data_IF_805457734228
#
_entry.id   IF_805457734228
#
_cell.length_a   1.000
_cell.length_b   1.000
_cell.length_c   1.000
_cell.angle_alpha   90.00
_cell.angle_beta   90.00
_cell.angle_gamma   90.00
#
_symmetry.space_group_name_H-M   'P 1'
#
loop_
_entity.id
_entity.type
_entity.pdbx_description
1 polymer ?
#
# COMPACT_ATOMS: atom_id res chain seq x y z
N UNK A 1 -10.66 13.17 32.30
CA UNK A 1 -9.21 13.60 32.15
C UNK A 1 -8.59 12.87 31.01
N UNK A 2 -8.20 13.63 29.83
CA UNK A 2 -7.49 13.03 28.63
C UNK A 2 -6.02 13.00 29.24
N UNK A 3 -5.43 12.38 29.38
CA UNK A 3 -3.67 12.19 29.56
C UNK A 3 -3.06 11.83 28.24
N UNK A 4 -2.47 13.60 27.85
CA UNK A 4 -2.02 13.37 26.92
C UNK A 4 -0.45 12.41 27.00
N UNK A 5 0.01 11.81 26.23
CA UNK A 5 0.98 11.16 26.22
C UNK A 5 2.50 11.92 25.94
N UNK A 6 3.40 12.21 26.19
CA UNK A 6 4.49 13.18 26.08
C UNK A 6 4.98 12.79 24.97
N UNK A 7 5.55 13.39 24.09
CA UNK A 7 6.13 13.20 22.91
C UNK A 7 7.61 12.76 23.47
N UNK A 8 8.07 11.38 22.24
CA UNK A 8 8.99 10.56 22.43
C UNK A 8 9.75 11.77 21.50
N UNK A 9 10.82 12.28 22.31
CA UNK A 9 12.00 12.65 22.26
C UNK A 9 12.98 11.89 21.49
N UNK A 10 13.04 12.12 20.13
CA UNK A 10 14.22 11.39 19.48
C UNK A 10 15.58 11.20 20.27
N UNK A 11 15.89 9.79 20.98
CA UNK A 11 16.75 9.97 21.63
C UNK A 11 18.21 10.11 20.25
N UNK A 12 18.68 11.03 20.72
CA UNK A 12 19.92 11.61 19.60
C UNK A 12 21.09 10.33 20.79
N UNK A 13 21.91 9.95 20.03
CA UNK A 13 22.78 9.19 20.44
C UNK A 13 23.97 10.05 21.24
N UNK A 14 24.36 9.84 22.28
CA UNK A 14 25.04 10.90 23.72
C UNK A 14 26.00 11.54 22.74
N UNK A 15 26.70 11.75 21.84
CA UNK A 15 27.30 11.82 21.08
C UNK A 15 27.57 12.41 19.61
N UNK A 16 26.29 12.75 19.51
CA UNK A 16 25.47 13.53 17.86
C UNK A 16 26.25 12.96 16.74
N UNK A 17 26.94 11.74 16.97
CA UNK A 17 27.50 11.01 15.75
C UNK A 17 26.46 10.21 14.82
N UNK A 18 25.22 9.73 15.43
CA UNK A 18 24.08 9.36 14.68
C UNK A 18 23.32 10.28 14.70
N UNK A 19 23.60 11.00 13.25
CA UNK A 19 21.67 12.08 12.65
C UNK A 19 21.16 11.64 12.17
N UNK A 20 19.49 12.42 11.99
CA UNK A 20 18.87 12.72 11.53
C UNK A 20 18.36 13.21 10.89
N UNK A 21 18.28 13.52 9.31
CA UNK A 21 18.12 14.44 8.35
C UNK A 21 16.51 13.83 7.66
N UNK A 22 15.49 15.29 7.32
CA UNK A 22 14.37 15.25 6.91
C UNK A 22 14.70 15.55 5.59
N UNK A 23 14.71 14.93 4.49
CA UNK A 23 14.19 15.31 3.50
C UNK A 23 13.08 16.03 2.64
N UNK A 24 14.01 17.13 1.78
CA UNK A 24 12.72 17.71 1.21
C UNK A 24 13.80 17.39 -0.35
N UNK A 25 13.09 18.14 -1.32
CA UNK A 25 13.50 18.19 -2.71
C UNK A 25 14.39 18.78 -3.11
N UNK A 26 14.60 20.42 -2.67
CA UNK A 26 15.25 21.42 -2.46
C UNK A 26 16.41 21.30 -1.74
N UNK A 27 16.66 20.28 -0.93
CA UNK A 27 17.05 20.47 0.00
C UNK A 27 19.09 20.41 -0.07
N UNK A 28 19.52 21.29 0.89
CA UNK A 28 20.89 21.39 0.76
C UNK A 28 21.52 20.75 2.28
N UNK A 29 22.38 19.13 2.00
CA UNK A 29 22.51 18.59 3.68
C UNK A 29 24.10 18.96 3.69
N UNK A 30 24.26 19.57 4.88
CA UNK A 30 25.44 19.66 5.37
C UNK A 30 26.42 18.10 5.97
N UNK A 31 27.28 17.65 5.38
CA UNK A 31 27.76 16.21 5.92
C UNK A 31 29.23 16.59 6.20
N UNK A 32 29.84 16.71 7.83
CA UNK A 32 31.20 16.31 8.54
C UNK A 32 31.57 14.88 8.32
N UNK A 33 32.47 15.10 8.07
CA UNK A 33 33.34 14.19 8.12
C UNK A 33 34.77 14.35 8.28
N UNK A 34 35.27 12.80 9.32
CA UNK A 34 36.73 13.42 9.83
C UNK A 34 37.05 12.23 9.56
N UNK A 35 38.85 12.73 9.46
CA UNK A 35 39.99 12.14 9.11
C UNK A 35 39.85 10.41 9.75
N UNK A 36 40.37 9.28 8.80
CA UNK A 36 40.53 8.08 9.51
C UNK A 36 39.12 7.30 9.94
N UNK A 37 37.84 8.30 9.82
CA UNK A 37 36.36 7.97 9.57
C UNK A 37 35.69 7.55 8.34
N UNK A 38 34.58 6.55 8.57
CA UNK A 38 34.07 6.66 7.29
C UNK A 38 32.57 6.95 7.60
N UNK A 39 31.93 7.92 7.10
CA UNK A 39 30.30 8.51 7.64
C UNK A 39 29.19 7.57 6.30
N UNK A 40 28.48 6.72 7.16
CA UNK A 40 27.27 6.48 6.64
C UNK A 40 26.55 7.02 6.59
N UNK A 41 25.65 6.68 4.79
CA UNK A 41 24.67 7.54 4.47
C UNK A 41 23.30 6.50 4.35
N UNK A 42 22.27 6.88 5.10
CA UNK A 42 21.40 5.65 4.73
C UNK A 42 19.92 6.50 3.97
N UNK A 43 19.82 6.20 3.08
CA UNK A 43 18.16 6.46 2.13
C UNK A 43 17.55 5.43 2.75
N UNK A 44 16.01 5.60 2.07
CA UNK A 44 15.04 5.12 2.16
C UNK A 44 15.19 3.38 1.68
N UNK A 45 14.67 2.39 2.70
CA UNK A 45 15.20 0.76 2.60
C UNK A 45 14.72 0.70 1.22
N UNK A 46 14.21 1.40 0.36
CA UNK A 46 13.72 0.44 -1.18
C UNK A 46 13.82 1.62 -2.31
N UNK A 47 14.95 2.20 -1.42
CA UNK A 47 15.60 3.21 -2.68
C UNK A 47 17.11 2.47 -3.23
N UNK A 48 17.15 2.79 -4.34
CA UNK A 48 18.57 2.24 -4.56
C UNK A 48 19.01 3.47 -5.57
N UNK A 49 20.62 3.43 -4.94
CA UNK A 49 21.11 4.31 -5.89
C UNK A 49 21.70 4.17 -7.00
N UNK A 50 21.21 5.37 -8.25
CA UNK A 50 21.80 5.06 -9.36
C UNK A 50 23.20 5.85 -9.57
N UNK A 51 23.20 7.09 -9.05
CA UNK A 51 24.28 7.81 -9.45
C UNK A 51 24.78 8.35 -8.15
N UNK A 52 26.10 8.67 -8.04
CA UNK A 52 26.78 9.53 -7.12
C UNK A 52 27.83 10.21 -7.84
N UNK A 53 27.84 11.41 -7.76
CA UNK A 53 29.11 12.57 -8.45
C UNK A 53 29.33 13.13 -7.02
N UNK A 54 31.03 13.26 -7.45
CA UNK A 54 31.67 14.06 -6.40
C UNK A 54 32.48 15.22 -7.13
N UNK A 55 32.78 16.12 -6.36
CA UNK A 55 33.29 17.22 -7.13
C UNK A 55 34.85 17.23 -7.24
N UNK A 56 35.03 16.57 -5.45
CA UNK A 56 36.63 16.47 -5.61
C UNK A 56 36.41 15.23 -5.06
N UNK A 57 37.25 13.90 -6.31
CA UNK A 57 37.42 12.86 -5.95
C UNK A 57 38.95 12.53 -5.31
N UNK A 58 39.23 13.02 -5.60
CA UNK A 58 41.04 13.20 -4.58
C UNK A 58 40.70 13.32 -2.98
N UNK A 59 40.20 14.47 -2.88
CA UNK A 59 39.85 14.71 -1.03
C UNK A 59 38.85 13.51 -0.78
N UNK A 60 38.31 12.76 -1.40
CA UNK A 60 37.13 12.31 -0.98
C UNK A 60 37.04 10.73 -1.23
N UNK A 61 36.34 9.48 -0.60
CA UNK A 61 36.31 8.40 -1.47
C UNK A 61 35.05 8.12 -0.83
N UNK A 62 33.92 7.64 -2.05
CA UNK A 62 32.96 7.54 -1.99
C UNK A 62 32.30 6.22 -2.74
N UNK A 63 31.42 5.18 -1.94
CA UNK A 63 31.44 4.03 -2.03
C UNK A 63 30.02 3.90 -2.40
N UNK A 64 29.15 3.33 -2.89
CA UNK A 64 27.67 3.18 -3.16
C UNK A 64 27.30 1.64 -3.05
N UNK A 65 26.12 1.13 -2.23
CA UNK A 65 25.60 -0.25 -1.79
C UNK A 65 24.27 0.06 -1.75
N UNK A 66 23.52 -0.63 -2.84
CA UNK A 66 21.52 -0.29 -2.71
C UNK A 66 21.06 0.89 -1.89
N UNK A 67 20.78 0.82 -0.71
CA UNK A 67 20.13 2.19 -0.22
C UNK A 67 21.33 2.75 0.55
N UNK A 68 22.38 2.86 0.59
CA UNK A 68 23.56 3.22 2.09
C UNK A 68 24.54 3.42 0.54
N UNK A 69 25.08 4.87 0.95
CA UNK A 69 26.11 5.74 0.78
C UNK A 69 27.40 5.72 1.48
N UNK A 70 28.47 5.24 1.40
CA UNK A 70 29.74 5.72 2.21
C UNK A 70 30.47 6.57 1.64
N UNK A 71 30.90 7.75 2.62
CA UNK A 71 31.68 8.67 2.54
C UNK A 71 33.41 8.34 3.25
N UNK A 72 34.13 8.75 2.76
CA UNK A 72 35.36 8.89 3.86
C UNK A 72 36.46 9.79 3.38
N UNK A 73 37.03 11.07 3.95
CA UNK A 73 37.75 12.32 3.68
C UNK A 73 39.09 11.64 3.61
N UNK A 74 39.87 11.71 2.63
CA UNK A 74 41.41 11.21 2.79
C UNK A 74 42.31 12.13 2.06
N UNK A 75 41.98 13.52 2.10
CA UNK A 75 42.76 14.52 2.02
C UNK A 75 42.03 15.74 2.89
N UNK A 76 42.74 17.12 3.42
CA UNK A 76 42.01 18.61 3.23
C UNK A 76 42.33 19.14 2.44
N UNK A 77 41.17 19.86 1.86
CA UNK A 77 40.68 20.49 1.20
C UNK A 77 39.02 21.16 1.35
N UNK A 78 39.01 22.69 0.53
CA UNK A 78 37.83 22.84 0.41
C UNK A 78 36.66 22.17 0.95
N UNK A 79 35.50 22.78 1.41
CA UNK A 79 34.23 22.12 0.83
C UNK A 79 34.51 21.63 -0.26
N UNK A 80 33.64 20.41 -1.05
CA UNK A 80 32.75 20.37 -1.75
C UNK A 80 31.56 19.55 -1.85
N UNK A 81 30.95 19.34 -3.48
CA UNK A 81 29.60 18.77 -3.28
C UNK A 81 29.50 16.63 -4.08
N UNK A 82 28.67 16.44 -3.03
CA UNK A 82 28.17 15.38 -3.59
C UNK A 82 26.82 15.45 -4.48
N UNK A 83 26.17 14.84 -4.93
CA UNK A 83 24.85 14.63 -6.05
C UNK A 83 24.94 13.32 -6.12
N UNK A 84 23.73 12.57 -5.24
CA UNK A 84 23.25 11.83 -5.56
C UNK A 84 21.75 11.68 -6.09
N UNK A 85 21.34 10.92 -6.78
CA UNK A 85 20.27 10.67 -7.64
C UNK A 85 19.94 8.93 -7.25
N UNK A 86 18.58 8.74 -6.71
CA UNK A 86 18.22 7.51 -6.17
C UNK A 86 16.87 7.26 -6.74
N UNK A 87 16.64 6.01 -6.50
CA UNK A 87 15.37 5.30 -7.82
C UNK A 87 14.72 4.70 -6.83
N UNK A 88 13.16 4.90 -6.86
CA UNK A 88 12.26 4.10 -5.68
C UNK A 88 10.71 3.83 -6.46
N UNK A 89 10.58 2.89 -6.82
CA UNK A 89 9.54 2.71 -6.94
C UNK A 89 9.00 3.73 -8.90
N UNK A 90 10.09 3.42 -9.71
CA UNK A 90 10.61 4.12 -10.43
C UNK A 90 10.59 5.91 -10.83
N UNK A 91 10.46 6.52 -9.58
CA UNK A 91 10.68 8.02 -9.61
C UNK A 91 12.08 8.10 -8.65
N UNK A 92 12.73 9.11 -9.54
CA UNK A 92 14.16 9.33 -9.04
C UNK A 92 13.64 10.78 -7.68
N UNK A 93 14.79 10.38 -6.87
CA UNK A 93 14.86 11.31 -5.94
C UNK A 93 16.58 11.90 -5.91
N UNK A 94 16.64 13.28 -6.04
CA UNK A 94 17.71 14.01 -5.76
C UNK A 94 17.99 14.33 -4.70
N UNK A 95 19.25 14.14 -4.07
CA UNK A 95 19.91 14.69 -2.95
C UNK A 95 21.52 15.55 -3.54
N UNK A 96 21.28 16.86 -2.54
CA UNK A 96 22.87 17.71 -2.73
C UNK A 96 22.99 17.21 -1.39
N UNK A 97 24.40 17.09 -1.43
CA UNK A 97 25.39 17.25 0.10
C UNK A 97 26.55 18.12 -0.07
N UNK A 98 26.85 19.30 0.93
CA UNK A 98 28.02 19.79 1.12
C UNK A 98 28.96 18.93 1.59
N UNK A 99 29.81 18.63 1.46
CA UNK A 99 30.90 17.75 2.25
C UNK A 99 32.26 18.77 2.64
N UNK A 100 32.48 18.72 4.25
CA UNK A 100 33.01 19.40 5.32
C UNK A 100 33.85 17.99 5.48
N UNK A 101 35.42 18.06 5.02
CA UNK A 101 36.37 17.06 6.06
C UNK A 101 36.93 17.72 7.26
N UNK A 102 37.11 17.41 8.77
CA UNK A 102 37.56 17.80 9.79
C UNK A 102 38.73 17.09 10.24
N UNK A 103 39.23 17.62 11.24
CA UNK A 103 39.86 17.21 12.14
C UNK A 103 39.35 15.76 12.77
N UNK A 104 39.90 15.00 13.68
CA UNK A 104 39.61 13.46 14.14
C UNK A 104 38.74 13.59 15.25
N UNK A 105 39.34 15.28 16.16
CA UNK A 105 38.74 15.40 17.20
C UNK A 105 37.09 16.53 17.43
N UNK A 106 37.15 16.68 15.82
CA UNK A 106 35.81 17.35 15.81
C UNK A 106 34.65 16.48 16.06
N UNK A 107 33.60 17.36 16.97
CA UNK A 107 32.76 16.53 17.74
C UNK A 107 31.25 16.83 16.73
N UNK A 108 31.75 17.34 15.74
CA UNK A 108 30.67 17.48 14.84
C UNK A 108 30.48 16.32 13.50
N UNK A 109 31.62 15.38 13.28
CA UNK A 109 31.59 14.30 12.58
C UNK A 109 31.09 13.17 12.86
N UNK A 110 29.43 13.26 11.51
CA UNK A 110 28.39 12.02 11.96
C UNK A 110 29.37 10.63 11.54
N UNK A 111 28.90 9.50 11.94
CA UNK A 111 29.31 8.31 11.62
C UNK A 111 28.06 7.67 10.56
N UNK A 112 27.07 7.94 11.07
CA UNK A 112 25.58 7.20 10.33
C UNK A 112 24.92 8.83 10.13
N UNK A 113 24.16 8.80 9.12
CA UNK A 113 23.26 10.02 8.51
C UNK A 113 21.74 8.61 8.22
N UNK A 114 20.91 9.34 8.94
CA UNK A 114 19.55 8.45 8.32
C UNK A 114 18.74 9.88 8.02
N UNK A 115 17.93 9.62 6.98
CA UNK A 115 17.28 10.46 6.17
C UNK A 115 15.47 9.79 6.48
N UNK A 116 14.80 10.90 7.13
CA UNK A 116 13.18 10.49 7.62
C UNK A 116 12.62 11.38 6.14
N UNK A 117 11.25 10.91 5.62
CA UNK A 117 10.31 11.25 4.81
C UNK A 117 9.10 11.71 4.99
N UNK A 118 9.02 12.57 5.58
CA UNK A 118 7.75 13.23 6.33
C UNK A 118 6.23 12.63 5.33
N UNK A 119 7.12 13.31 3.95
CA UNK A 119 5.53 13.24 2.76
C UNK A 119 4.99 11.97 2.94
N UNK A 120 6.46 10.95 2.55
CA UNK A 120 5.90 9.65 2.41
C UNK A 120 5.27 8.79 3.24
N UNK A 121 5.69 9.15 4.82
CA UNK A 121 4.59 8.54 5.67
C UNK A 121 3.69 9.42 5.76
N UNK A 122 3.10 10.43 5.20
CA UNK A 122 1.60 11.10 5.11
C UNK A 122 1.06 10.28 4.27
N UNK A 123 1.47 9.82 3.30
CA UNK A 123 1.10 9.39 1.96
C UNK A 123 0.76 7.86 2.06
N UNK A 124 1.81 7.51 3.25
CA UNK A 124 1.04 5.93 3.60
C UNK A 124 0.13 6.00 4.65
N UNK A 125 0.29 6.95 5.59
CA UNK A 125 -0.82 6.78 6.28
C UNK A 125 -1.98 7.70 5.51
N UNK A 126 -2.45 8.22 4.76
CA UNK A 126 -3.58 8.06 4.19
C UNK A 126 -3.51 7.24 3.40
N UNK A 127 -3.67 6.72 2.60
CA UNK A 127 -3.53 5.40 2.02
C UNK A 127 -3.98 4.22 2.35
N UNK A 128 -3.60 3.88 3.94
CA UNK A 128 -3.62 2.94 4.85
C UNK A 128 -4.66 3.06 5.33
N UNK A 129 -5.23 4.75 5.55
CA UNK A 129 -6.36 5.27 5.99
C UNK A 129 -7.81 5.15 5.18
N UNK A 130 -7.24 4.87 4.33
CA UNK A 130 -8.62 5.03 2.99
C UNK A 130 -8.69 3.61 2.58
N UNK A 131 -7.73 2.47 2.26
CA UNK A 131 -8.17 1.37 2.90
C UNK A 131 -8.99 0.67 3.41
N UNK A 132 -8.36 1.21 5.01
CA UNK A 132 -9.68 0.96 5.89
C UNK A 132 -10.87 1.10 5.68
N UNK A 133 -11.04 2.57 5.25
CA UNK A 133 -12.37 3.08 5.53
C UNK A 133 -13.06 2.20 3.93
N UNK A 134 -12.57 1.59 3.59
CA UNK A 134 -12.64 0.98 1.96
C UNK A 134 -13.40 -0.15 2.88
N UNK A 135 -12.73 -1.25 3.25
CA UNK A 135 -12.86 -2.24 3.55
C UNK A 135 -14.25 -2.13 4.78
N UNK A 136 -13.99 -1.30 5.74
CA UNK A 136 -15.26 -1.33 6.37
C UNK A 136 -16.45 -0.73 5.45
N UNK A 137 -16.47 0.26 4.64
CA UNK A 137 -17.52 0.02 3.91
C UNK A 137 -18.13 -1.18 3.08
N UNK A 138 -17.24 -1.86 2.21
CA UNK A 138 -17.56 -3.13 1.66
C UNK A 138 -18.41 -3.98 3.00
N UNK A 139 -17.53 -4.31 4.23
CA UNK A 139 -18.41 -4.96 5.54
C UNK A 139 -19.55 -4.41 5.48
N UNK A 140 -19.84 -3.31 5.85
CA UNK A 140 -21.28 -2.59 5.74
C UNK A 140 -22.06 -3.12 5.06
N UNK A 141 -21.78 -3.14 3.47
CA UNK A 141 -22.40 -3.69 2.35
C UNK A 141 -22.67 -5.04 2.52
N UNK A 142 -21.79 -5.37 2.97
CA UNK A 142 -22.38 -6.74 3.13
C UNK A 142 -23.02 -7.44 4.02
N UNK A 143 -22.74 -6.70 5.77
CA UNK A 143 -23.86 -7.25 6.60
C UNK A 143 -25.11 -6.75 5.82
N UNK A 144 -25.58 -4.99 5.68
CA UNK A 144 -26.85 -4.85 4.79
C UNK A 144 -27.46 -5.70 3.91
N UNK A 145 -26.71 -6.47 3.36
CA UNK A 145 -27.26 -7.38 2.03
C UNK A 145 -27.48 -8.76 2.85
N UNK A 146 -26.80 -8.98 3.64
CA UNK A 146 -26.85 -10.30 4.75
C UNK A 146 -28.09 -10.49 5.94
N UNK A 147 -28.47 -8.57 6.38
CA UNK A 147 -29.54 -8.63 7.13
C UNK A 147 -30.91 -8.42 5.56
N UNK A 148 -30.65 -7.12 4.47
CA UNK A 148 -31.83 -7.20 4.14
C UNK A 148 -32.11 -8.39 3.30
N UNK A 149 -31.18 -9.74 3.65
CA UNK A 149 -32.09 -11.26 3.33
C UNK A 149 -31.99 -11.95 4.64
N UNK A 150 -32.56 -11.34 5.61
CA UNK A 150 -33.26 -11.63 6.86
C UNK A 150 -33.73 -10.49 6.93
N UNK A 151 -34.41 -9.19 6.69
CA UNK A 151 -35.02 -8.72 6.88
C UNK A 151 -36.61 -8.68 6.04
N UNK A 152 -37.12 -9.19 6.29
CA UNK A 152 -38.56 -9.15 5.68
C UNK A 152 -39.55 -10.22 5.36
N UNK A 153 -40.95 -10.14 4.78
CA UNK A 153 -41.88 -10.93 4.24
C UNK A 153 -40.85 -12.20 3.51
N UNK A 154 -39.76 -13.13 3.63
CA UNK A 154 -39.10 -14.37 2.61
C UNK A 154 -39.94 -15.01 1.74
N UNK A 155 -39.46 -14.70 0.72
CA UNK A 155 -40.62 -15.91 0.01
C UNK A 155 -39.33 -16.76 -0.10
N UNK A 156 -39.34 -18.25 -0.49
CA UNK A 156 -39.04 -19.25 -0.07
C UNK A 156 -39.87 -20.25 -0.70
N UNK A 157 -40.63 -20.43 -1.35
CA UNK A 157 -41.51 -20.86 -2.85
C UNK A 157 -40.58 -21.12 -3.70
N UNK A 158 -39.56 -21.22 -3.95
CA UNK A 158 -38.55 -21.59 -4.93
C UNK A 158 -38.46 -23.00 -5.24
N UNK A 159 -39.14 -23.63 -6.52
CA UNK A 159 -38.61 -24.98 -6.59
C UNK A 159 -37.12 -25.01 -7.88
N UNK A 160 -36.15 -26.01 -7.56
CA UNK A 160 -35.28 -26.15 -8.05
C UNK A 160 -34.92 -27.37 -9.13
N UNK A 161 -34.61 -27.27 -9.98
CA UNK A 161 -34.74 -28.54 -10.79
C UNK A 161 -33.08 -28.66 -11.69
N UNK A 162 -32.58 -29.47 -12.17
CA UNK A 162 -31.93 -29.65 -13.32
C UNK A 162 -30.44 -30.25 -12.92
N UNK A 163 -29.51 -29.35 -13.29
CA UNK A 163 -27.84 -30.28 -12.70
C UNK A 163 -27.62 -29.84 -11.55
N UNK A 164 -27.19 -30.94 -10.43
CA UNK A 164 -27.49 -29.95 -8.67
C UNK A 164 -25.89 -29.92 -8.99
N UNK A 165 -25.03 -29.47 -10.06
CA UNK A 165 -23.76 -28.97 -9.83
C UNK A 165 -23.92 -27.20 -9.86
N UNK A 166 -25.00 -27.08 -10.77
CA UNK A 166 -25.76 -25.62 -10.87
C UNK A 166 -26.96 -25.26 -9.71
N UNK A 167 -26.64 -25.53 -9.04
CA UNK A 167 -27.98 -25.56 -8.15
C UNK A 167 -27.76 -24.82 -7.03
N UNK A 168 -28.08 -23.46 -6.41
CA UNK A 168 -27.58 -23.00 -5.39
C UNK A 168 -27.91 -23.56 -4.37
N UNK A 169 -27.49 -23.13 -2.89
CA UNK A 169 -27.92 -23.64 -2.28
C UNK A 169 -29.29 -23.49 -1.18
N UNK A 170 -29.50 -22.19 -1.66
CA UNK A 170 -30.67 -21.13 -1.48
C UNK A 170 -30.84 -20.17 -2.41
N UNK A 171 -32.46 -19.78 -2.36
CA UNK A 171 -32.84 -19.12 -3.46
C UNK A 171 -34.31 -18.46 -2.46
N UNK A 172 -33.88 -16.74 -2.41
CA UNK A 172 -35.30 -16.28 -1.64
C UNK A 172 -35.29 -14.37 -2.47
N UNK A 173 -36.35 -14.05 -2.07
CA UNK A 173 -36.28 -13.03 -2.29
C UNK A 173 -37.43 -12.34 -1.53
N UNK A 174 -37.05 -11.48 -1.08
CA UNK A 174 -37.96 -10.01 -0.17
C UNK A 174 -38.78 -9.13 -0.68
N UNK A 175 -39.24 -9.64 -1.76
CA UNK A 175 -40.24 -8.09 -2.47
C UNK A 175 -39.53 -7.62 -3.51
N UNK A 176 -38.59 -7.00 -3.18
CA UNK A 176 -37.55 -6.37 -3.95
C UNK A 176 -35.53 -6.81 -5.31
N UNK A 177 -35.29 -7.70 -4.00
CA UNK A 177 -33.99 -8.50 -4.60
C UNK A 177 -34.40 -10.24 -4.62
N UNK A 178 -33.85 -10.73 -5.56
CA UNK A 178 -33.48 -12.03 -5.20
C UNK A 178 -32.02 -13.07 -5.22
N UNK A 179 -31.85 -13.05 -3.97
CA UNK A 179 -31.05 -13.63 -3.50
C UNK A 179 -30.95 -15.26 -3.94
N UNK A 180 -29.88 -15.29 -4.52
CA UNK A 180 -29.54 -17.06 -4.58
C UNK A 180 -27.99 -17.48 -3.43
N UNK A 181 -27.71 -18.55 -2.88
CA UNK A 181 -26.48 -18.81 -2.15
C UNK A 181 -25.55 -19.87 -3.14
N UNK A 182 -24.08 -19.57 -3.43
CA UNK A 182 -23.46 -20.58 -3.96
C UNK A 182 -22.27 -20.92 -2.99
N UNK A 183 -22.39 -21.74 -1.71
CA UNK A 183 -21.66 -22.22 -0.77
C UNK A 183 -20.28 -22.84 -1.47
N UNK A 184 -18.68 -22.57 -0.72
CA UNK A 184 -17.49 -22.81 -1.15
C UNK A 184 -16.99 -21.72 -2.53
N UNK A 185 -16.21 -23.18 -3.35
CA UNK A 185 -16.10 -22.73 -4.23
C UNK A 185 -16.70 -23.32 -5.90
N UNK A 186 -17.84 -22.97 -5.70
CA UNK A 186 -18.78 -23.38 -6.62
C UNK A 186 -18.78 -22.33 -7.85
N UNK A 187 -18.62 -22.51 -8.83
CA UNK A 187 -18.74 -21.71 -9.84
C UNK A 187 -19.65 -20.98 -10.50
N UNK A 188 -20.19 -19.76 -9.83
CA UNK A 188 -21.28 -18.77 -10.11
C UNK A 188 -22.14 -18.79 -11.59
N UNK A 189 -22.63 -19.78 -12.60
CA UNK A 189 -23.07 -19.92 -13.78
C UNK A 189 -23.69 -18.90 -14.27
N UNK A 190 -24.09 -18.58 -15.34
CA UNK A 190 -24.83 -17.40 -16.07
C UNK A 190 -26.06 -17.62 -15.79
N UNK A 191 -26.75 -16.37 -15.06
CA UNK A 191 -27.70 -16.75 -14.55
C UNK A 191 -29.13 -15.79 -15.67
N UNK A 192 -30.15 -16.20 -16.27
CA UNK A 192 -31.10 -15.97 -17.23
C UNK A 192 -32.29 -15.79 -16.22
N UNK A 193 -32.93 -15.00 -16.68
CA UNK A 193 -34.80 -14.56 -16.86
C UNK A 193 -35.01 -15.53 -17.71
N UNK A 194 -36.20 -15.97 -17.44
CA UNK A 194 -36.89 -16.97 -18.29
C UNK A 194 -38.10 -16.09 -18.26
N UNK A 195 -38.50 -15.22 -19.42
CA UNK A 195 -39.87 -14.81 -19.58
C UNK A 195 -41.10 -15.74 -19.81
N UNK A 196 -42.57 -15.47 -20.09
CA UNK A 196 -43.36 -16.12 -20.05
C UNK A 196 -43.79 -16.66 -21.13
N UNK A 197 -42.98 -15.79 -22.75
CA UNK A 197 -43.05 -16.55 -23.71
C UNK A 197 -41.81 -16.82 -23.68
N UNK A 198 -41.48 -18.17 -22.62
CA UNK A 198 -40.14 -18.61 -22.90
C UNK A 198 -38.68 -18.09 -23.42
N UNK A 199 -39.14 -16.78 -23.61
CA UNK A 199 -37.58 -16.48 -24.22
C UNK A 199 -36.67 -16.20 -22.73
N UNK A 200 -35.25 -15.91 -22.83
CA UNK A 200 -34.09 -16.21 -22.16
C UNK A 200 -33.91 -15.11 -22.04
N UNK A 201 -33.26 -13.80 -20.77
CA UNK A 201 -32.52 -12.71 -20.80
C UNK A 201 -31.41 -12.97 -20.19
N UNK A 202 -30.32 -12.32 -20.15
CA UNK A 202 -29.27 -12.07 -19.35
C UNK A 202 -29.94 -11.23 -18.37
N UNK A 203 -29.54 -11.90 -16.83
CA UNK A 203 -29.82 -10.76 -15.54
C UNK A 203 -28.50 -10.29 -15.11
N UNK A 204 -28.53 -9.05 -14.92
CA UNK A 204 -27.35 -8.50 -14.31
C UNK A 204 -27.20 -8.79 -12.61
N UNK A 205 -26.52 -9.04 -12.16
CA UNK A 205 -26.41 -9.77 -10.73
C UNK A 205 -25.06 -8.92 -10.33
N UNK A 206 -25.05 -8.83 -8.72
CA UNK A 206 -23.62 -8.44 -7.64
C UNK A 206 -23.35 -10.03 -6.98
N UNK A 207 -22.05 -10.20 -7.40
CA UNK A 207 -21.31 -11.30 -6.48
C UNK A 207 -20.77 -10.56 -5.12
N UNK A 208 -20.99 -11.45 -4.21
CA UNK A 208 -20.76 -10.90 -2.43
C UNK A 208 -20.68 -12.01 -1.61
N UNK A 209 -19.25 -12.33 -1.58
CA UNK A 209 -18.80 -14.14 -1.26
C UNK A 209 -19.54 -14.89 -1.98
N UNK A 210 -20.32 -15.82 -0.98
CA UNK A 210 -21.09 -16.80 -1.69
C UNK A 210 -22.39 -16.36 -2.13
N UNK A 211 -23.10 -15.28 -2.23
CA UNK A 211 -24.37 -14.84 -2.77
C UNK A 211 -24.48 -14.05 -3.65
N UNK A 212 -25.14 -14.52 -4.13
CA UNK A 212 -25.60 -13.90 -6.26
C UNK A 212 -26.80 -12.86 -5.28
N UNK A 213 -26.67 -11.35 -5.86
CA UNK A 213 -28.15 -10.66 -5.82
C UNK A 213 -28.16 -10.12 -7.06
N UNK A 214 -29.60 -10.59 -7.34
CA UNK A 214 -30.51 -9.71 -8.54
C UNK A 214 -31.49 -8.61 -8.03
N UNK A 215 -31.37 -7.45 -8.54
CA UNK A 215 -32.00 -6.13 -8.53
C UNK A 215 -33.21 -6.05 -8.64
N UNK A 216 -33.83 -7.22 -8.51
CA UNK A 216 -35.73 -7.68 -8.61
C UNK A 216 -36.04 -8.88 -8.42
N UNK A 217 -37.09 -9.14 -8.18
CA UNK A 217 -38.00 -10.22 -8.03
C UNK A 217 -38.29 -10.78 -9.30
N UNK A 218 -37.81 -12.01 -9.30
CA UNK A 218 -38.01 -13.02 -10.99
C UNK A 218 -38.74 -14.33 -10.63
N UNK A 219 -40.16 -14.25 -11.42
CA UNK A 219 -40.79 -15.46 -11.28
C UNK A 219 -40.11 -16.99 -11.90
N UNK A 220 -39.19 -16.61 -12.83
CA UNK A 220 -38.48 -17.86 -13.26
C UNK A 220 -37.05 -17.79 -13.34
N UNK A 221 -35.71 -18.08 -13.10
CA UNK A 221 -34.28 -18.56 -13.56
C UNK A 221 -34.18 -19.50 -13.76
N UNK A 222 -33.05 -19.22 -15.28
CA UNK A 222 -32.46 -20.36 -15.54
C UNK A 222 -31.20 -20.07 -15.92
N UNK A 223 -30.02 -20.96 -15.09
CA UNK A 223 -28.70 -21.04 -14.83
C UNK A 223 -28.22 -21.76 -15.47
N UNK A 224 -26.99 -21.41 -16.80
CA UNK A 224 -26.21 -22.21 -17.11
C UNK A 224 -24.67 -22.07 -17.19
N UNK A 225 -23.93 -23.25 -17.32
CA UNK A 225 -22.64 -23.47 -17.33
C UNK A 225 -22.29 -24.35 -18.27
N UNK A 226 -21.61 -23.97 -19.07
CA UNK A 226 -21.09 -24.61 -20.59
C UNK A 226 -21.89 -25.38 -21.43
N UNK A 227 -22.40 -26.78 -21.52
CA UNK A 227 -24.07 -27.66 -21.92
C UNK A 227 -24.50 -27.47 -20.91
N UNK A 228 -24.51 -27.03 -19.84
CA UNK A 228 -25.33 -27.83 -18.59
C UNK A 228 -26.26 -26.70 -18.02
N UNK A 229 -27.70 -26.92 -18.04
CA UNK A 229 -28.32 -26.30 -17.49
C UNK A 229 -29.37 -26.64 -16.17
#
# INVERSE_FOLDING_TARGET
>A
LLALAPPVLAQSDAGGRIQELTYTPEGVYQVSGAFRTATQIIFAPEETIRHAAIGDSVAWEVAAEGSVLFLKPRERHQSTNLLVVTERAGVARHYVFELLAQDRTARAAAYQIRFRYPLDEQARAAANLAATAQAAEERLVGLELQAGAVEGRRNLAYSVEGDARLQPSEVTDNGRFTVMRFPGNQPIPAIFEVASDGSERLVPYDVRGEFVVIHGVVAGLRLRHGGSV
#
